data_IF_298550409873
#
_entry.id   IF_298550409873
#
_cell.length_a   1.000
_cell.length_b   1.000
_cell.length_c   1.000
_cell.angle_alpha   90.00
_cell.angle_beta   90.00
_cell.angle_gamma   90.00
#
_symmetry.space_group_name_H-M   'P 1'
#
loop_
_entity.id
_entity.type
_entity.pdbx_description
1 polymer ?
#
# COMPACT_ATOMS: atom_id res chain seq x y z
N UNK A 1 -8.67 -12.91 -2.31
CA UNK A 1 -8.79 -11.42 -2.22
C UNK A 1 -8.55 -11.37 -3.85
N UNK A 2 -10.08 -10.49 -4.43
CA UNK A 2 -10.08 -10.47 -5.91
C UNK A 2 -8.81 -9.28 -5.74
N UNK A 3 -9.06 -9.12 -7.43
CA UNK A 3 -7.82 -7.55 -7.71
C UNK A 3 -8.56 -6.44 -7.25
N UNK A 4 -9.78 -6.20 -7.26
CA UNK A 4 -10.70 -5.23 -6.62
C UNK A 4 -10.55 -4.99 -5.25
N UNK A 5 -10.45 -6.41 -4.53
CA UNK A 5 -10.20 -5.90 -3.05
C UNK A 5 -8.57 -5.78 -2.96
N UNK A 6 -7.77 -6.14 -3.24
CA UNK A 6 -5.95 -5.99 -3.55
C UNK A 6 -6.23 -4.63 -4.24
N UNK A 7 -6.39 -4.23 -4.73
CA UNK A 7 -6.30 -2.27 -5.03
C UNK A 7 -7.04 -1.40 -4.02
N UNK A 8 -8.12 -2.16 -3.11
CA UNK A 8 -8.54 -1.14 -2.04
C UNK A 8 -7.52 -1.22 -1.10
N UNK A 9 -7.12 -2.58 -0.53
CA UNK A 9 -6.61 -2.29 0.15
C UNK A 9 -4.71 -2.19 0.14
N UNK A 10 -4.96 -1.92 -1.13
CA UNK A 10 -3.19 -1.33 -1.32
C UNK A 10 -3.31 -0.07 -1.37
N UNK A 11 -4.93 0.74 -1.95
CA UNK A 11 -4.85 2.47 -1.83
C UNK A 11 -5.12 2.34 -0.17
N UNK A 12 -5.46 2.12 0.64
CA UNK A 12 -5.45 2.34 1.78
C UNK A 12 -4.51 2.26 2.57
N UNK A 13 -3.67 1.77 2.38
CA UNK A 13 -2.28 1.40 3.08
C UNK A 13 -1.42 2.37 2.25
N UNK A 14 -1.27 2.97 1.06
CA UNK A 14 -0.70 4.34 0.20
C UNK A 14 -1.13 5.15 1.33
N UNK A 15 -2.40 5.26 1.15
CA UNK A 15 -3.02 6.74 2.15
C UNK A 15 -2.45 6.63 3.05
N UNK A 16 -2.11 5.84 4.41
CA UNK A 16 -1.75 5.70 5.33
C UNK A 16 0.05 6.15 5.15
N UNK A 17 0.62 5.32 4.53
CA UNK A 17 2.51 5.99 4.34
C UNK A 17 2.37 7.09 3.73
N UNK A 18 1.61 7.54 3.07
CA UNK A 18 1.49 9.02 2.39
C UNK A 18 1.07 10.22 3.30
N UNK A 19 0.18 9.69 4.24
CA UNK A 19 0.11 10.87 5.16
C UNK A 19 1.18 10.89 6.35
N UNK A 20 1.93 9.65 6.44
CA UNK A 20 2.33 9.89 7.80
C UNK A 20 3.86 10.60 6.85
N UNK A 21 4.40 10.75 5.74
CA UNK A 21 5.38 11.51 5.57
C UNK A 21 4.77 12.79 4.73
N UNK A 22 3.64 13.11 4.93
CA UNK A 22 3.23 14.19 4.63
C UNK A 22 3.91 15.36 4.86
N UNK A 23 4.31 15.68 6.26
CA UNK A 23 5.17 17.09 6.61
C UNK A 23 6.65 16.71 5.93
N UNK A 24 6.94 15.98 5.69
CA UNK A 24 8.36 15.77 4.48
C UNK A 24 8.40 15.92 3.23
N UNK A 25 7.28 15.78 2.73
CA UNK A 25 7.44 15.31 1.35
C UNK A 25 5.54 16.77 1.31
N UNK A 26 6.44 18.01 1.09
CA UNK A 26 5.49 19.01 0.15
C UNK A 26 5.13 19.22 -1.10
N UNK A 27 5.37 17.87 -1.75
CA UNK A 27 5.83 17.51 -2.92
C UNK A 27 6.12 16.21 -3.40
N UNK A 28 4.97 15.11 -3.21
CA UNK A 28 5.78 13.74 -3.71
C UNK A 28 6.12 13.48 -5.36
N UNK A 29 7.76 13.62 -5.43
CA UNK A 29 7.98 13.43 -6.62
C UNK A 29 6.98 12.18 -7.21
N UNK A 30 7.12 11.91 -8.59
CA UNK A 30 6.83 10.88 -9.30
C UNK A 30 7.16 9.44 -8.82
N UNK A 31 8.39 9.38 -8.61
CA UNK A 31 9.02 8.06 -8.11
C UNK A 31 8.74 7.68 -6.86
N UNK A 32 8.31 8.64 -5.88
CA UNK A 32 7.89 8.41 -4.49
C UNK A 32 6.67 7.71 -4.68
N UNK A 33 5.54 8.30 -5.65
CA UNK A 33 4.43 8.01 -5.66
C UNK A 33 4.40 6.29 -6.18
N UNK A 34 5.10 5.68 -7.33
CA UNK A 34 5.46 4.76 -7.79
C UNK A 34 6.32 3.68 -5.96
N UNK A 35 6.93 3.94 -5.62
CA UNK A 35 7.54 3.35 -4.74
C UNK A 35 6.74 2.94 -3.40
N UNK A 36 5.70 3.78 -3.11
CA UNK A 36 4.79 4.05 -2.19
C UNK A 36 3.64 2.65 -2.73
N UNK A 37 2.84 3.06 -3.99
CA UNK A 37 2.02 1.99 -4.42
C UNK A 37 2.88 0.68 -4.46
N UNK A 38 3.84 0.43 -5.30
CA UNK A 38 4.60 -1.09 -5.30
C UNK A 38 4.30 -1.30 -4.08
N UNK A 39 5.07 -0.53 -2.83
CA UNK A 39 5.38 -1.02 -1.27
C UNK A 39 4.01 -1.26 -0.72
N UNK A 40 3.07 -0.76 -1.25
CA UNK A 40 1.65 -1.11 -0.64
C UNK A 40 0.61 -2.51 -0.83
N UNK A 41 1.07 -2.54 -2.53
CA UNK A 41 0.32 -3.94 -3.44
C UNK A 41 1.52 -4.94 -2.60
N UNK A 42 2.31 -4.87 -2.48
CA UNK A 42 3.56 -6.14 -1.64
C UNK A 42 2.63 -6.28 0.24
N UNK A 43 2.99 -5.23 0.59
CA UNK A 43 1.99 -5.33 1.86
C UNK A 43 0.49 -6.02 1.81
N UNK A 44 -0.06 -5.48 1.13
CA UNK A 44 -1.69 -6.03 0.49
C UNK A 44 -1.60 -7.25 0.17
N UNK A 45 -0.47 -7.95 -0.60
CA UNK A 45 -0.53 -9.41 -0.86
C UNK A 45 0.17 -9.77 0.57
N UNK A 46 1.18 -9.21 1.36
CA UNK A 46 1.38 -10.45 1.87
C UNK A 46 0.54 -10.63 3.36
N UNK A 47 0.07 -9.63 3.30
CA UNK A 47 -1.85 -9.97 4.44
C UNK A 47 -2.72 -11.14 3.97
N UNK A 48 -3.06 -11.24 2.87
CA UNK A 48 -3.46 -11.63 1.77
C UNK A 48 -3.09 -13.42 2.36
N UNK A 49 -1.83 -13.89 2.01
CA UNK A 49 -1.09 -14.80 2.57
C UNK A 49 -0.98 -15.12 3.82
N UNK A 50 -0.66 -14.49 4.92
CA UNK A 50 -0.93 -14.53 6.06
C UNK A 50 -2.18 -15.04 6.48
N UNK A 51 -3.76 -14.11 5.76
CA UNK A 51 -4.49 -14.24 6.49
C UNK A 51 -5.44 -16.05 6.12
N UNK A 52 -4.67 -16.24 4.75
CA UNK A 52 -5.29 -17.73 4.23
C UNK A 52 -3.91 -19.07 4.86
N UNK A 53 -3.40 -18.40 5.60
CA UNK A 53 -2.52 -19.54 6.84
C UNK A 53 -3.28 -20.15 7.90
N UNK A 54 -3.30 -21.53 7.95
CA UNK A 54 -4.07 -22.55 8.86
C UNK A 54 -3.46 -21.59 10.23
N UNK A 55 -4.44 -21.30 10.97
CA UNK A 55 -4.13 -21.69 13.18
C UNK A 55 -2.83 -22.40 13.19
#
# INVERSE_FOLDING_TARGET
>A
MDQAQLIQAAASIAGGMAAAHYDKFSGLVASRVTEIAETAVRIAKAIEIEARKPP
#
